data_IF_877076295501
#
_entry.id   IF_877076295501
#
_cell.length_a   1.000
_cell.length_b   1.000
_cell.length_c   1.000
_cell.angle_alpha   90.00
_cell.angle_beta   90.00
_cell.angle_gamma   90.00
#
_symmetry.space_group_name_H-M   'P 1'
#
loop_
_entity.id
_entity.type
_entity.pdbx_description
1 polymer ?
#
# COMPACT_ATOMS: atom_id res chain seq x y z
N UNK A 1 -4.38 -8.72 -10.77
CA UNK A 1 -2.90 -8.51 -10.71
C UNK A 1 -2.95 -9.29 -8.95
N UNK A 2 -2.55 -10.31 -8.81
CA UNK A 2 -2.14 -10.74 -7.17
C UNK A 2 -0.89 -10.23 -6.62
N UNK A 3 -0.96 -9.39 -5.86
CA UNK A 3 0.65 -8.65 -5.02
C UNK A 3 0.70 -10.00 -3.73
N UNK A 4 1.57 -10.32 -3.39
CA UNK A 4 2.07 -11.38 -2.09
C UNK A 4 1.60 -10.45 -1.25
N UNK A 5 1.38 -11.54 0.03
CA UNK A 5 1.29 -10.73 1.69
C UNK A 5 2.39 -9.85 1.77
N UNK A 6 3.91 -10.11 1.71
CA UNK A 6 4.59 -9.99 1.62
C UNK A 6 4.84 -8.12 1.39
N UNK A 7 4.83 -8.24 0.14
CA UNK A 7 4.50 -7.00 -0.63
C UNK A 7 3.46 -6.40 -0.14
N UNK A 8 2.45 -6.48 0.33
CA UNK A 8 1.18 -5.49 0.75
C UNK A 8 1.67 -5.45 2.17
N UNK A 9 2.59 -5.83 2.96
CA UNK A 9 3.12 -5.73 4.27
C UNK A 9 3.59 -4.62 4.27
N UNK A 10 4.68 -4.49 3.14
CA UNK A 10 5.89 -3.48 2.81
C UNK A 10 4.92 -2.38 2.58
N UNK A 11 4.30 -2.67 1.21
CA UNK A 11 3.46 -0.95 1.31
C UNK A 11 2.78 -0.57 2.27
N UNK A 12 1.99 -1.18 3.19
CA UNK A 12 1.58 -0.68 4.32
C UNK A 12 2.72 0.18 5.50
N UNK A 13 3.32 -0.81 5.52
CA UNK A 13 4.61 -0.20 6.79
C UNK A 13 5.22 1.01 5.84
N UNK A 14 5.59 1.27 4.62
CA UNK A 14 6.47 2.31 4.31
C UNK A 14 5.48 3.21 3.90
N UNK A 15 4.10 3.57 4.51
CA UNK A 15 3.28 4.04 4.64
C UNK A 15 2.97 4.64 5.64
N UNK A 16 3.05 3.69 6.60
CA UNK A 16 2.63 4.24 8.65
C UNK A 16 4.24 4.89 8.78
N UNK A 17 5.38 4.40 7.95
CA UNK A 17 6.97 4.88 8.64
C UNK A 17 7.18 6.57 7.89
N UNK A 18 6.83 6.47 6.74
CA UNK A 18 7.15 8.06 6.20
C UNK A 18 5.79 8.87 5.83
N UNK A 19 5.25 8.25 6.71
CA UNK A 19 3.40 9.02 6.72
C UNK A 19 2.68 9.64 5.41
N UNK A 20 3.26 8.67 4.67
CA UNK A 20 1.95 8.99 3.29
C UNK A 20 0.52 8.91 3.04
N UNK A 21 0.26 9.55 2.48
CA UNK A 21 -1.33 9.39 2.09
C UNK A 21 -1.41 8.09 1.52
N UNK A 22 -2.18 7.65 1.04
CA UNK A 22 -2.72 6.35 0.13
C UNK A 22 -2.42 6.62 -1.07
N UNK A 23 -2.13 8.23 -1.71
CA UNK A 23 -2.54 8.40 -3.39
C UNK A 23 -0.45 8.56 -3.37
N UNK A 24 0.03 8.90 -2.35
CA UNK A 24 1.44 9.23 -2.79
C UNK A 24 1.88 7.62 -2.63
N UNK A 25 1.39 6.96 -1.36
CA UNK A 25 1.74 5.07 -1.71
C UNK A 25 1.56 4.64 -3.03
N UNK A 26 0.15 4.84 -3.38
CA UNK A 26 -0.04 3.96 -4.93
C UNK A 26 1.29 4.44 -5.83
N UNK A 27 1.32 6.12 -5.98
CA UNK A 27 2.38 6.54 -6.93
C UNK A 27 3.40 5.85 -6.48
N UNK A 28 4.01 5.80 -5.61
CA UNK A 28 5.37 5.35 -5.09
C UNK A 28 5.61 4.43 -5.74
N UNK A 29 4.58 3.32 -5.11
CA UNK A 29 4.57 1.61 -5.72
C UNK A 29 4.01 1.31 -7.04
N UNK A 30 3.73 2.16 -7.87
CA UNK A 30 2.79 2.32 -8.93
C UNK A 30 1.99 1.17 -9.07
N UNK A 31 0.82 1.40 -8.09
CA UNK A 31 -0.33 0.72 -7.55
C UNK A 31 -1.48 0.82 -7.52
N UNK A 32 -2.57 0.52 -7.82
CA UNK A 32 -4.35 1.37 -7.26
C UNK A 32 -4.29 1.32 -6.74
N UNK A 33 -4.96 3.05 -6.07
CA UNK A 33 -5.67 3.40 -4.85
C UNK A 33 -6.51 2.58 -4.09
N UNK A 34 -7.04 1.88 -5.01
CA UNK A 34 -8.22 1.11 -4.38
C UNK A 34 -7.16 0.00 -3.67
N UNK A 35 -6.29 -0.72 -4.25
CA UNK A 35 -5.72 -1.62 -3.63
C UNK A 35 -5.00 -1.52 -2.71
N UNK A 36 -4.02 0.01 -2.38
CA UNK A 36 -3.66 0.81 -1.40
C UNK A 36 -4.63 0.23 -0.06
N UNK A 37 -5.71 1.23 -0.57
CA UNK A 37 -6.78 1.37 0.36
C UNK A 37 -7.54 -0.11 1.26
N UNK A 38 -7.79 -1.06 0.14
CA UNK A 38 -8.30 -2.10 0.22
C UNK A 38 -7.12 -3.26 1.74
N UNK A 39 -5.90 -2.88 1.06
CA UNK A 39 -4.97 -3.93 2.22
C UNK A 39 -4.99 -2.94 3.67
N UNK A 40 -5.24 -1.93 3.75
CA UNK A 40 -5.09 -1.08 5.24
C UNK A 40 -6.27 -1.65 6.16
N UNK A 41 -7.66 -2.47 5.44
CA UNK A 41 -8.55 -2.95 6.21
C UNK A 41 -8.27 -4.53 6.01
N UNK A 42 -7.71 -5.15 5.81
CA UNK A 42 -7.43 -6.55 5.82
C UNK A 42 -6.26 -6.94 5.86
N UNK A 43 -4.92 -6.25 6.44
CA UNK A 43 -4.15 -6.31 6.90
C UNK A 43 -3.78 -6.08 8.39
#
# INVERSE_FOLDING_TARGET
>A
MSYSIYFRRKVIFTMEEEGLSIRETAKQFRIGFASVSRWINQI
#
